data_IF_774685948972
#
_entry.id   IF_774685948972
#
_cell.length_a   1.000
_cell.length_b   1.000
_cell.length_c   1.000
_cell.angle_alpha   90.00
_cell.angle_beta   90.00
_cell.angle_gamma   90.00
#
_symmetry.space_group_name_H-M   'P 1'
#
loop_
_entity.id
_entity.type
_entity.pdbx_description
1 polymer ?
#
# COMPACT_ATOMS: atom_id res chain seq x y z
N UNK A 1 -11.36 9.88 7.05
CA UNK A 1 -9.94 9.83 7.40
C UNK A 1 -9.21 9.68 5.99
N UNK A 2 -8.27 10.57 5.71
CA UNK A 2 -7.10 10.59 4.78
C UNK A 2 -5.52 10.06 4.97
N UNK A 3 -5.50 9.42 3.84
CA UNK A 3 -4.57 9.02 3.63
C UNK A 3 -3.52 8.89 2.29
N UNK A 4 -2.20 9.44 2.77
CA UNK A 4 -1.55 9.71 1.31
C UNK A 4 -1.07 8.70 1.24
N UNK A 5 -0.78 7.59 0.14
CA UNK A 5 0.28 6.50 -0.18
C UNK A 5 1.08 6.90 -1.07
N UNK A 6 2.22 6.15 -0.94
CA UNK A 6 3.31 6.28 -1.73
C UNK A 6 3.54 5.21 -2.31
N UNK A 7 3.99 4.96 -3.19
CA UNK A 7 4.08 3.92 -4.82
C UNK A 7 5.90 3.48 -5.06
N UNK A 8 6.97 2.75 -4.94
CA UNK A 8 7.98 2.58 -5.15
C UNK A 8 8.35 1.80 -6.25
N UNK A 9 8.98 1.70 -7.08
CA UNK A 9 9.72 0.81 -7.83
C UNK A 9 8.77 -0.23 -8.91
N UNK A 10 8.42 -1.60 -8.88
CA UNK A 10 7.60 -1.82 -9.83
C UNK A 10 6.20 -1.69 -9.36
N UNK A 11 6.03 -1.12 -7.88
CA UNK A 11 4.50 -0.71 -7.34
C UNK A 11 4.12 0.33 -8.43
N UNK A 12 4.93 1.57 -8.09
CA UNK A 12 4.67 2.47 -8.82
C UNK A 12 4.54 2.59 -10.29
N UNK A 13 5.36 1.90 -11.11
CA UNK A 13 5.04 1.14 -12.52
C UNK A 13 3.99 0.54 -12.49
N UNK A 14 3.38 0.02 -12.19
CA UNK A 14 2.43 -1.10 -12.36
C UNK A 14 1.08 0.10 -12.22
N UNK A 15 1.33 0.36 -10.86
CA UNK A 15 -0.22 1.73 -10.73
C UNK A 15 -0.17 2.91 -11.89
N UNK A 16 1.26 3.49 -12.04
CA UNK A 16 1.37 4.83 -13.17
C UNK A 16 1.12 5.46 -12.42
N UNK A 17 1.53 6.01 -10.93
CA UNK A 17 1.68 7.05 -10.03
C UNK A 17 2.98 6.49 -8.68
N UNK A 18 3.41 7.82 -8.46
CA UNK A 18 4.31 7.62 -7.20
C UNK A 18 3.80 8.23 -6.06
N UNK A 19 2.26 8.55 -6.01
CA UNK A 19 1.60 9.13 -4.84
C UNK A 19 -0.08 9.03 -5.06
N UNK A 20 -0.52 9.13 -3.86
CA UNK A 20 -1.91 8.91 -4.08
C UNK A 20 -3.13 8.97 -3.24
N UNK A 21 -3.68 9.95 -2.69
CA UNK A 21 -4.33 10.19 -1.54
C UNK A 21 -5.90 9.73 -1.73
N UNK A 22 -6.06 9.02 -0.42
CA UNK A 22 -7.29 8.07 -0.59
C UNK A 22 -8.17 8.26 0.88
N UNK A 23 -9.50 7.68 0.92
CA UNK A 23 -10.10 7.79 1.55
C UNK A 23 -10.66 6.43 2.17
N UNK A 24 -10.14 5.35 2.83
CA UNK A 24 -10.55 4.18 2.35
C UNK A 24 -12.03 4.47 3.42
N UNK A 25 -12.48 2.90 2.81
CA UNK A 25 -14.04 3.21 4.24
C UNK A 25 -13.52 2.17 5.07
N UNK A 26 -14.56 2.24 6.08
CA UNK A 26 -14.59 2.30 7.63
C UNK A 26 -14.11 0.20 7.85
N UNK A 27 -14.35 -0.48 6.89
CA UNK A 27 -14.04 -1.89 7.04
C UNK A 27 -12.81 -2.35 6.20
N UNK A 28 -11.91 -0.89 5.91
CA UNK A 28 -10.47 -1.34 5.64
C UNK A 28 -10.02 -0.51 7.37
N UNK A 29 -9.51 -1.75 7.74
CA UNK A 29 -8.59 -1.77 9.20
C UNK A 29 -7.18 -2.07 9.38
N UNK A 30 -6.96 -2.72 8.70
CA UNK A 30 -5.31 -2.84 8.51
C UNK A 30 -5.01 -2.85 7.04
N UNK A 31 -3.33 -2.88 7.18
CA UNK A 31 -2.62 -2.73 5.32
C UNK A 31 -2.93 -3.72 4.78
N UNK A 32 -3.61 -4.92 4.77
CA UNK A 32 -3.69 -5.94 3.97
C UNK A 32 -5.56 -5.57 4.00
N UNK A 33 -6.31 -5.02 4.66
CA UNK A 33 -7.29 -4.89 4.08
C UNK A 33 -7.17 -3.58 3.09
N UNK A 34 -6.19 -2.43 2.91
CA UNK A 34 -6.14 -1.32 2.44
C UNK A 34 -5.50 -1.82 0.80
N UNK A 35 -4.63 -2.86 0.88
CA UNK A 35 -4.14 -3.43 -0.21
C UNK A 35 -5.69 -3.94 -1.12
N UNK A 36 -5.99 -5.15 -0.55
CA UNK A 36 -7.63 -5.62 -1.04
C UNK A 36 -8.34 -4.69 -2.07
N UNK A 37 -8.46 -3.55 -0.90
CA UNK A 37 -9.66 -2.46 -1.43
C UNK A 37 -8.66 -1.57 -2.64
N UNK A 38 -7.60 -1.24 -2.71
CA UNK A 38 -6.92 -0.65 -3.86
C UNK A 38 -7.14 -1.67 -5.19
N UNK A 39 -6.81 -2.69 -4.63
CA UNK A 39 -6.61 -3.39 -5.93
C UNK A 39 -7.97 -3.74 -6.65
N UNK A 40 -8.97 -3.66 -5.95
CA UNK A 40 -10.27 -2.95 -6.98
C UNK A 40 -10.48 -1.48 -7.56
N UNK A 41 -9.18 -1.09 -7.38
CA UNK A 41 -9.30 0.75 -8.13
C UNK A 41 -9.21 0.51 -9.31
N UNK A 42 -8.26 -0.01 -10.09
CA UNK A 42 -7.79 -0.36 -11.13
C UNK A 42 -7.28 -1.49 -11.29
N UNK A 43 -6.91 -2.18 -12.83
CA UNK A 43 -6.17 -3.20 -13.10
C UNK A 43 -4.81 -3.08 -12.31
N UNK A 44 -3.95 -1.71 -13.14
CA UNK A 44 -2.53 -1.05 -12.52
C UNK A 44 -2.56 -1.52 -10.59
N UNK A 45 -3.48 -1.14 -9.61
CA UNK A 45 -3.57 -1.35 -8.38
C UNK A 45 -3.68 -3.15 -8.45
N UNK A 46 -4.66 -4.03 -9.10
CA UNK A 46 -4.55 -5.06 -8.62
C UNK A 46 -3.65 -5.63 -9.35
N UNK A 47 -2.64 -5.52 -10.49
CA UNK A 47 -1.06 -6.04 -10.93
C UNK A 47 -0.27 -6.12 -9.69
N UNK A 48 -0.39 -4.45 -9.44
CA UNK A 48 0.62 -4.07 -8.59
C UNK A 48 0.61 -5.00 -7.18
N UNK A 49 -0.54 -5.33 -6.39
CA UNK A 49 -0.41 -6.14 -5.37
C UNK A 49 -1.32 -7.65 -5.25
N UNK A 50 -1.19 -8.42 -6.77
CA UNK A 50 -1.30 -9.63 -6.56
C UNK A 50 -0.31 -10.53 -5.64
N UNK A 51 1.16 -10.34 -5.80
CA UNK A 51 1.87 -11.11 -4.87
C UNK A 51 2.14 -10.47 -3.18
N UNK A 52 1.26 -10.79 -2.52
CA UNK A 52 1.32 -9.79 -1.09
C UNK A 52 2.65 -9.99 -0.31
N UNK A 53 3.06 -11.37 -1.07
CA UNK A 53 3.96 -12.17 -0.10
C UNK A 53 5.54 -11.13 -0.78
N UNK A 54 5.54 -10.29 -1.88
CA UNK A 54 6.77 -9.67 -2.30
C UNK A 54 6.37 -8.22 -1.77
N UNK A 55 5.37 -7.84 -1.07
CA UNK A 55 4.68 -6.18 -0.51
C UNK A 55 5.53 -5.99 0.31
N UNK A 56 5.90 -5.16 0.60
CA UNK A 56 6.19 -4.16 2.33
C UNK A 56 6.07 -3.21 1.86
N UNK A 57 5.32 -2.64 3.34
CA UNK A 57 4.98 -1.58 3.96
C UNK A 57 5.58 -0.87 4.94
N UNK A 58 5.45 0.60 5.29
CA UNK A 58 5.73 1.61 6.10
C UNK A 58 4.55 2.46 6.69
N UNK A 59 4.25 2.61 7.74
CA UNK A 59 3.24 3.37 8.42
C UNK A 59 4.15 4.81 8.54
N UNK A 60 3.93 5.59 8.29
CA UNK A 60 5.00 6.86 8.77
C UNK A 60 6.34 6.70 8.96
N UNK A 61 6.47 6.46 8.24
CA UNK A 61 7.93 6.48 7.75
C UNK A 61 8.36 4.79 8.18
N UNK A 62 7.92 3.81 9.18
CA UNK A 62 8.00 3.34 10.20
C UNK A 62 7.73 1.51 9.19
N UNK A 63 8.77 0.39 9.24
CA UNK A 63 8.66 -0.69 8.47
C UNK A 63 7.65 -1.09 9.29
N UNK A 64 6.63 -2.00 8.62
CA UNK A 64 5.51 -2.54 9.90
C UNK A 64 4.87 -3.96 8.51
N UNK A 65 4.49 -5.22 9.45
CA UNK A 65 3.77 -6.11 8.71
C UNK A 65 2.76 -5.71 8.30
N UNK A 66 2.03 -6.37 7.18
CA UNK A 66 0.51 -6.55 6.12
C UNK A 66 -0.70 -6.32 7.09
N UNK A 67 -0.21 -7.27 8.34
CA UNK A 67 -1.40 -7.70 9.47
C UNK A 67 -1.53 -5.94 10.10
N UNK A 68 -0.82 -5.72 10.13
CA UNK A 68 -0.65 -4.04 10.99
C UNK A 68 -2.24 -3.12 10.80
N UNK A 69 -2.77 -2.99 11.96
CA UNK A 69 -3.97 -1.85 12.11
C UNK A 69 -3.53 -0.54 11.14
N UNK A 70 -3.58 -0.08 10.53
CA UNK A 70 -3.67 1.14 9.73
C UNK A 70 -3.89 2.26 10.93
N UNK A 71 -4.76 2.79 12.03
CA UNK A 71 -4.92 3.32 13.17
C UNK A 71 -4.68 4.97 12.14
N UNK A 72 -4.46 5.80 12.94
CA UNK A 72 -4.29 7.07 12.39
C UNK A 72 -3.15 7.25 11.68
N UNK A 73 -2.50 6.40 10.49
CA UNK A 73 -2.03 6.76 9.95
C UNK A 73 -1.82 7.74 8.80
N UNK A 74 -1.44 8.52 8.87
CA UNK A 74 -1.01 9.88 7.54
C UNK A 74 -0.70 9.57 6.11
N UNK A 75 0.36 8.60 6.52
CA UNK A 75 1.15 8.10 4.98
C UNK A 75 1.50 7.14 5.31
N UNK A 76 1.44 5.67 4.17
CA UNK A 76 1.88 4.74 4.08
C UNK A 76 2.21 4.23 2.64
N UNK A 77 3.66 3.86 2.75
CA UNK A 77 4.49 3.64 1.66
C UNK A 77 4.00 2.10 1.27
N UNK A 78 3.90 1.88 -0.13
CA UNK A 78 4.10 0.80 -0.29
C UNK A 78 5.35 0.00 -2.01
N UNK A 79 6.10 -1.04 -1.09
CA UNK A 79 7.23 -1.23 -2.12
C UNK A 79 7.34 -2.52 -2.22
N UNK A 80 8.51 -3.14 -3.14
CA UNK A 80 8.82 -4.38 -3.00
C UNK A 80 9.60 -4.57 -2.11
N UNK A 81 10.12 -5.86 -1.55
CA UNK A 81 10.98 -6.15 -0.79
C UNK A 81 12.25 -5.78 -1.09
N UNK A 82 13.02 -5.10 -0.05
CA UNK A 82 14.54 -4.61 -0.08
C UNK A 82 15.94 -5.84 -0.70
N UNK A 83 15.74 -5.99 -1.36
CA UNK A 83 17.26 -6.92 -1.73
C UNK A 83 18.25 -6.85 -0.81
N UNK A 84 18.70 -7.63 0.00
CA UNK A 84 19.68 -7.58 0.79
C UNK A 84 21.43 -6.73 -0.06
N UNK A 85 21.25 -6.26 -0.92
CA UNK A 85 22.31 -6.10 -1.76
C UNK A 85 23.33 -5.51 -1.62
#
# INVERSE_FOLDING_TARGET
MTITLLYFAWVRERIGAGEEIVTPPHDVTTIADLVDWLSTSSAGHAAAFEDRGRLRAAIDQDFVPLDTPIGQAREIALFPPVTGG
#
